data_IF_922101500216
#
_entry.id   IF_922101500216
#
_cell.length_a   1.000
_cell.length_b   1.000
_cell.length_c   1.000
_cell.angle_alpha   90.00
_cell.angle_beta   90.00
_cell.angle_gamma   90.00
#
_symmetry.space_group_name_H-M   'P 1'
#
loop_
_entity.id
_entity.type
_entity.pdbx_description
1 polymer ?
#
# COMPACT_ATOMS: atom_id res chain seq x y z
N UNK A 1 6.81 2.65 4.52
CA UNK A 1 6.38 2.89 4.84
C UNK A 1 5.14 2.17 4.82
N UNK A 2 5.37 0.41 5.94
CA UNK A 2 4.88 -0.75 6.01
C UNK A 2 3.72 -0.88 7.07
N UNK A 3 2.22 -1.28 6.67
CA UNK A 3 1.12 -1.42 7.54
C UNK A 3 1.09 -2.83 7.67
N UNK A 4 1.79 -3.33 8.34
CA UNK A 4 1.59 -4.82 8.82
C UNK A 4 0.28 -5.17 9.61
N UNK A 5 -0.61 -5.45 8.97
CA UNK A 5 -1.76 -5.38 10.14
C UNK A 5 -2.41 -6.58 10.40
N UNK A 6 -1.90 -7.90 9.74
CA UNK A 6 -2.55 -9.12 10.18
C UNK A 6 -2.11 -10.52 9.07
N UNK A 7 -2.71 -10.61 8.39
CA UNK A 7 -1.31 -12.11 7.74
C UNK A 7 -1.16 -11.55 6.15
N UNK A 8 -1.42 -10.86 5.45
CA UNK A 8 -0.85 -10.30 4.39
C UNK A 8 0.26 -9.27 4.94
N UNK A 9 0.42 -9.01 6.01
CA UNK A 9 1.92 -9.10 6.64
C UNK A 9 3.18 -9.93 6.19
N UNK A 10 2.57 -11.40 6.27
CA UNK A 10 3.68 -12.24 6.80
C UNK A 10 4.26 -12.59 4.84
N UNK A 11 2.94 -12.34 3.76
CA UNK A 11 3.37 -11.97 2.53
C UNK A 11 4.18 -11.39 2.22
N UNK A 12 3.99 -9.79 2.53
CA UNK A 12 4.79 -8.67 2.17
C UNK A 12 6.06 -8.84 2.90
N UNK A 13 6.29 -9.22 4.43
CA UNK A 13 7.65 -10.03 4.61
C UNK A 13 8.37 -11.29 3.68
N UNK A 14 7.65 -11.90 2.96
CA UNK A 14 8.03 -13.01 1.92
C UNK A 14 8.43 -12.03 0.73
N UNK A 15 7.71 -10.88 0.16
CA UNK A 15 8.32 -10.44 -0.52
C UNK A 15 9.42 -9.83 -0.46
N UNK A 16 9.69 -9.17 0.52
CA UNK A 16 11.58 -8.90 1.23
C UNK A 16 11.92 -9.96 1.45
N UNK A 17 12.03 -11.14 1.42
CA UNK A 17 13.40 -11.99 1.28
C UNK A 17 13.74 -12.29 -0.26
N UNK A 18 14.55 -13.06 0.11
CA UNK A 18 15.84 -13.78 -0.59
C UNK A 18 14.94 -13.76 -1.79
N UNK A 19 14.16 -14.97 -1.47
CA UNK A 19 13.63 -15.49 -3.16
C UNK A 19 12.75 -14.65 -4.03
N UNK A 20 12.27 -13.36 -3.87
CA UNK A 20 11.62 -12.68 -4.47
C UNK A 20 12.32 -11.29 -4.82
N UNK A 21 12.55 -10.83 -3.35
CA UNK A 21 13.78 -9.37 -3.29
C UNK A 21 13.22 -8.23 -4.37
N UNK A 22 12.78 -7.57 -3.41
CA UNK A 22 12.38 -5.96 -4.26
C UNK A 22 13.14 -5.00 -4.52
N UNK A 23 14.44 -5.57 -4.31
CA UNK A 23 15.65 -4.57 -4.39
C UNK A 23 15.73 -4.26 -5.89
N UNK A 24 15.51 -5.49 -6.53
CA UNK A 24 15.36 -5.41 -7.87
C UNK A 24 14.43 -4.88 -9.13
N UNK A 25 13.58 -4.08 -7.75
CA UNK A 25 12.25 -3.21 -8.42
C UNK A 25 12.46 -1.64 -7.61
N UNK A 26 13.74 -1.35 -7.11
CA UNK A 26 14.19 -0.52 -6.40
C UNK A 26 12.71 0.19 -5.24
N UNK A 27 12.64 -1.14 -4.73
CA UNK A 27 11.32 -0.74 -3.48
C UNK A 27 12.15 -1.64 -2.43
N UNK A 28 13.42 -1.93 -2.27
CA UNK A 28 14.01 -2.61 -1.51
C UNK A 28 14.25 -1.72 0.30
N UNK A 29 14.16 -0.24 0.54
CA UNK A 29 14.24 0.39 1.77
C UNK A 29 12.92 0.82 1.94
N UNK A 30 12.99 -0.67 3.16
CA UNK A 30 11.68 -0.43 3.86
C UNK A 30 12.03 0.86 4.90
N UNK A 31 11.30 2.22 4.38
CA UNK A 31 11.66 3.33 5.67
C UNK A 31 10.20 3.12 6.89
N UNK A 32 10.92 3.07 8.34
CA UNK A 32 10.22 2.95 9.24
C UNK A 32 9.84 4.38 10.07
N UNK A 33 10.04 5.47 9.27
CA UNK A 33 9.33 6.64 9.30
C UNK A 33 9.04 7.63 7.95
N UNK A 34 7.45 7.94 8.22
CA UNK A 34 6.77 8.21 7.57
C UNK A 34 7.18 9.31 6.58
N UNK A 35 8.22 10.44 7.39
CA UNK A 35 8.51 11.54 6.84
C UNK A 35 9.93 11.22 5.44
N UNK A 36 10.10 9.72 5.74
CA UNK A 36 10.93 9.42 4.50
C UNK A 36 10.83 8.25 3.97
N UNK A 37 9.02 8.20 3.32
CA UNK A 37 8.51 6.88 2.92
C UNK A 37 7.37 8.08 1.73
N UNK A 38 7.82 7.49 0.77
CA UNK A 38 7.00 8.15 -0.35
C UNK A 38 5.66 7.21 -1.01
N UNK A 39 5.35 5.30 -0.74
CA UNK A 39 4.60 4.63 -0.29
C UNK A 39 4.11 4.26 0.69
N UNK A 40 2.83 3.72 0.94
CA UNK A 40 2.45 3.18 2.13
C UNK A 40 1.34 1.99 1.33
N UNK A 41 1.90 1.04 2.27
CA UNK A 41 1.66 -0.18 1.91
C UNK A 41 0.60 -0.19 3.28
N UNK A 42 -0.84 -0.55 2.82
CA UNK A 42 -1.54 -1.19 3.99
C UNK A 42 -1.87 -3.09 4.03
N UNK A 43 -1.46 -3.96 4.37
CA UNK A 43 -1.38 -4.90 4.10
C UNK A 43 -2.39 -6.10 5.67
N UNK A 44 -3.12 -5.79 5.80
CA UNK A 44 -4.20 -6.82 6.45
C UNK A 44 -5.49 -6.15 6.99
N UNK A 45 -6.01 -6.56 7.97
CA UNK A 45 -7.75 -6.17 8.86
C UNK A 45 -7.44 -4.50 9.13
N UNK A 46 -7.78 -3.69 8.80
CA UNK A 46 -7.86 -2.79 9.55
C UNK A 46 -8.82 -2.10 10.75
N UNK A 47 -8.69 -2.02 11.56
CA UNK A 47 -9.52 -1.34 12.95
C UNK A 47 -9.70 -0.15 13.06
N UNK A 48 -10.90 0.09 13.68
CA UNK A 48 -11.43 1.77 13.82
C UNK A 48 -9.87 2.23 14.44
N UNK A 49 -9.05 1.30 15.67
CA UNK A 49 -8.24 1.81 16.61
C UNK A 49 -7.15 2.05 15.42
N UNK A 50 -6.94 1.75 14.69
CA UNK A 50 -5.49 1.69 13.69
C UNK A 50 -6.07 2.42 12.39
N UNK A 51 -7.25 3.00 12.25
CA UNK A 51 -7.44 3.74 11.21
C UNK A 51 -7.10 5.12 11.39
N UNK A 52 -7.41 5.71 12.40
CA UNK A 52 -6.41 7.10 13.15
C UNK A 52 -5.31 6.80 12.86
N UNK A 53 -4.19 5.88 12.78
CA UNK A 53 -2.84 5.84 13.10
C UNK A 53 -2.68 5.84 11.79
N UNK A 54 -3.10 5.09 10.71
CA UNK A 54 -2.76 4.86 9.42
C UNK A 54 -3.15 6.41 8.77
N UNK A 55 -4.62 7.22 9.01
CA UNK A 55 -5.02 8.60 8.49
C UNK A 55 -3.55 9.77 9.74
N UNK A 56 -3.20 9.44 10.80
CA UNK A 56 -2.53 10.60 11.10
C UNK A 56 -0.84 9.95 10.13
N UNK A 57 -0.30 8.83 10.28
CA UNK A 57 0.79 8.64 9.68
C UNK A 57 0.98 9.14 7.86
N UNK A 58 -0.52 8.85 7.21
CA UNK A 58 -0.50 9.33 6.08
C UNK A 58 -0.10 10.82 5.60
N UNK A 59 -0.88 11.42 6.63
CA UNK A 59 -0.58 12.66 6.67
C UNK A 59 0.97 13.46 6.81
N UNK A 60 1.44 12.63 7.95
CA UNK A 60 2.64 13.29 8.00
C UNK A 60 3.72 12.74 6.92
N UNK A 61 3.35 12.02 5.66
CA UNK A 61 3.96 11.55 4.81
C UNK A 61 4.23 12.82 3.49
N UNK A 62 5.43 13.40 2.64
CA UNK A 62 5.50 14.51 1.94
C UNK A 62 5.02 13.65 0.76
N UNK A 63 4.65 14.60 -0.08
CA UNK A 63 4.35 14.84 -1.14
C UNK A 63 5.43 14.61 -2.63
N UNK A 64 5.16 13.99 -3.69
CA UNK A 64 4.09 12.74 -3.92
C UNK A 64 4.21 11.66 -2.94
N UNK A 65 2.42 11.29 -2.24
CA UNK A 65 2.55 9.98 -1.59
C UNK A 65 1.62 8.95 -2.12
N UNK A 66 2.07 7.74 -2.29
CA UNK A 66 1.03 6.64 -2.74
C UNK A 66 0.61 5.62 -1.79
N UNK A 67 -0.67 4.84 -1.88
CA UNK A 67 -0.87 3.97 -0.98
C UNK A 67 -1.43 2.88 -1.74
N UNK A 68 -0.89 1.84 -1.34
CA UNK A 68 -1.27 0.38 -1.89
C UNK A 68 -1.81 -0.48 -0.82
N UNK A 69 -3.17 -0.85 -1.53
CA UNK A 69 -4.18 -1.92 -0.06
C UNK A 69 -3.93 -3.14 -0.38
N UNK A 70 -3.61 -4.08 0.39
CA UNK A 70 -2.80 -5.26 0.08
C UNK A 70 -4.32 -6.13 0.65
N UNK A 71 -5.05 -7.04 -0.15
CA UNK A 71 -5.72 -7.85 0.51
C UNK A 71 -7.21 -7.38 1.08
N UNK A 72 -8.06 -8.33 0.94
CA UNK A 72 -9.11 -8.11 0.53
C UNK A 72 -9.98 -7.68 1.95
N UNK A 73 -8.94 -7.83 3.08
CA UNK A 73 -9.20 -6.92 4.10
C UNK A 73 -8.97 -5.24 4.05
N UNK A 74 -8.10 -5.07 3.44
CA UNK A 74 -7.55 -3.68 3.76
C UNK A 74 -8.76 -3.23 2.24
N UNK A 75 -8.46 -3.82 1.18
CA UNK A 75 -9.86 -3.41 0.35
C UNK A 75 -10.84 -3.33 0.38
N UNK A 76 -11.58 -4.31 1.15
CA UNK A 76 -13.44 -3.98 1.25
C UNK A 76 -13.45 -4.78 2.34
N UNK A 77 -12.85 -4.73 3.83
CA UNK A 77 -13.08 -5.53 5.14
C UNK A 77 -13.00 -7.17 4.91
N UNK A 78 -13.08 -7.48 3.72
CA UNK A 78 -12.89 -8.83 3.74
C UNK A 78 -13.57 -9.62 4.37
N UNK A 79 -13.58 -11.12 5.33
CA UNK A 79 -14.40 -12.08 5.67
C UNK A 79 -14.63 -11.64 6.73
N UNK A 80 -14.45 -10.06 7.32
CA UNK A 80 -14.42 -9.93 8.49
C UNK A 80 -15.95 -8.71 8.02
N UNK A 81 -16.19 -8.18 6.88
CA UNK A 81 -16.95 -7.54 6.32
C UNK A 81 -18.57 -7.43 6.94
N UNK A 82 -18.81 -8.34 7.63
CA UNK A 82 -20.51 -8.65 7.70
C UNK A 82 -20.80 -8.81 9.35
N UNK A 83 -19.57 -9.65 9.79
CA UNK A 83 -19.62 -9.98 11.26
C UNK A 83 -18.93 -8.75 12.32
N UNK A 84 -17.80 -8.46 11.46
CA UNK A 84 -16.59 -7.83 12.22
C UNK A 84 -16.81 -6.10 12.71
N UNK A 85 -17.60 -6.30 13.89
CA UNK A 85 -18.19 -5.04 14.49
C UNK A 85 -16.59 -4.16 14.61
N UNK A 86 -15.44 -4.16 14.80
CA UNK A 86 -14.29 -3.55 14.69
C UNK A 86 -13.53 -3.20 13.53
N UNK A 87 -13.78 -3.74 12.69
CA UNK A 87 -13.28 -3.63 11.33
C UNK A 87 -14.01 -2.34 10.51
N UNK A 88 -12.99 -1.71 9.82
CA UNK A 88 -12.96 -0.68 8.96
C UNK A 88 -13.37 -1.20 7.20
N UNK A 89 -14.34 -1.09 6.76
CA UNK A 89 -14.81 -1.88 5.37
C UNK A 89 -14.03 -1.21 4.11
N UNK A 90 -12.98 -1.18 3.90
CA UNK A 90 -11.89 -0.65 3.11
C UNK A 90 -10.84 0.59 3.77
N UNK A 91 -10.34 0.15 3.35
CA UNK A 91 -8.44 1.31 3.62
C UNK A 91 -9.16 2.69 2.95
N UNK A 92 -9.87 2.90 2.23
CA UNK A 92 -10.35 3.74 0.96
C UNK A 92 -11.10 4.96 1.43
N UNK A 93 -11.92 4.42 2.76
CA UNK A 93 -12.48 5.48 3.83
C UNK A 93 -11.96 6.15 4.75
N UNK A 94 -10.46 6.00 4.74
CA UNK A 94 -9.53 6.66 6.03
C UNK A 94 -7.92 7.55 4.79
N UNK A 95 -7.82 6.60 3.74
CA UNK A 95 -7.10 7.56 3.25
C UNK A 95 -7.10 7.07 1.25
N UNK A 96 -6.79 7.73 0.62
CA UNK A 96 -7.25 7.76 -0.75
C UNK A 96 -5.94 6.72 -1.25
N UNK A 97 -6.47 5.72 -2.09
CA UNK A 97 -6.15 4.04 -2.95
C UNK A 97 -5.40 4.74 -3.97
N UNK A 98 -4.30 4.22 -4.25
CA UNK A 98 -3.85 4.22 -5.55
C UNK A 98 -3.81 2.69 -6.79
N UNK A 99 -3.62 1.63 -6.01
CA UNK A 99 -3.48 0.21 -5.96
C UNK A 99 -4.60 -0.41 -5.20
N UNK A 100 -5.33 -1.30 -5.68
CA UNK A 100 -5.56 -2.40 -4.64
C UNK A 100 -5.15 -3.53 -5.12
N UNK A 101 -4.97 -4.50 -4.54
CA UNK A 101 -4.13 -6.19 -4.59
C UNK A 101 -5.08 -6.94 -4.20
N UNK A 102 -5.76 -7.78 -4.46
CA UNK A 102 -6.80 -9.00 -4.40
C UNK A 102 -6.66 -10.21 -3.92
N UNK A 103 -6.82 -10.79 -3.27
CA UNK A 103 -6.18 -12.08 -2.55
C UNK A 103 -6.62 -12.21 -0.68
N UNK A 104 -7.02 -13.24 -0.23
CA UNK A 104 -6.76 -13.41 1.05
C UNK A 104 -5.95 -14.77 1.81
N UNK A 105 -4.70 -14.54 1.90
CA UNK A 105 -3.79 -13.51 1.64
C UNK A 105 -3.49 -13.63 0.00
N UNK A 106 -2.79 -12.18 -0.63
CA UNK A 106 -2.48 -12.18 -2.03
C UNK A 106 -0.58 -12.87 -2.36
N UNK A 107 -0.59 -13.90 -2.89
CA UNK A 107 0.44 -14.31 -3.44
C UNK A 107 1.79 -12.66 -3.27
N UNK A 108 3.13 -13.14 -2.86
CA UNK A 108 4.24 -12.28 -3.19
C UNK A 108 4.38 -11.57 -4.37
N UNK A 109 4.16 -12.58 -5.43
CA UNK A 109 4.29 -12.03 -6.75
C UNK A 109 3.09 -10.63 -7.19
N UNK A 110 1.62 -11.37 -6.33
CA UNK A 110 0.88 -10.73 -6.51
C UNK A 110 0.94 -8.81 -6.29
N UNK A 111 1.71 -8.67 -5.01
CA UNK A 111 2.11 -7.68 -4.56
C UNK A 111 3.32 -6.79 -5.72
N UNK A 112 4.48 -7.68 -5.98
CA UNK A 112 5.29 -7.29 -6.50
C UNK A 112 4.35 -6.44 -8.40
N UNK A 113 3.94 -7.15 -9.15
CA UNK A 113 2.93 -7.16 -9.34
C UNK A 113 2.00 -5.40 -9.25
N UNK A 114 1.58 -5.21 -8.52
CA UNK A 114 1.21 -4.16 -7.78
C UNK A 114 1.97 -2.83 -7.70
N UNK A 115 3.00 -3.18 -7.36
CA UNK A 115 4.13 -2.12 -6.93
C UNK A 115 4.92 -2.10 -8.69
N UNK A 116 4.85 -2.86 -9.53
CA UNK A 116 4.85 -2.70 -11.19
C UNK A 116 3.78 -1.37 -11.55
N UNK A 117 2.96 -1.77 -11.41
CA UNK A 117 1.28 -1.07 -11.92
C UNK A 117 1.25 0.21 -11.40
N UNK A 118 1.74 0.42 -9.59
CA UNK A 118 2.31 1.53 -9.28
C UNK A 118 3.32 2.29 -10.16
N UNK A 119 4.12 1.80 -10.24
CA UNK A 119 5.47 2.95 -11.50
C UNK A 119 4.88 2.61 -12.63
N UNK A 120 3.97 1.74 -12.99
CA UNK A 120 3.11 2.34 -14.62
C UNK A 120 2.45 3.72 -14.31
N UNK A 121 1.77 3.56 -13.38
CA UNK A 121 0.36 5.01 -12.97
C UNK A 121 1.88 6.40 -12.68
N UNK A 122 2.72 6.32 -11.78
CA UNK A 122 3.79 7.00 -12.00
C UNK A 122 4.40 7.97 -13.12
N UNK A 123 4.37 6.94 -14.04
CA UNK A 123 5.26 7.47 -15.34
C UNK A 123 4.10 8.02 -15.97
N UNK A 124 3.37 7.66 -16.05
CA UNK A 124 2.01 8.13 -16.82
C UNK A 124 1.60 9.30 -16.28
N UNK A 125 1.62 9.70 -15.14
CA UNK A 125 1.21 10.91 -15.04
C UNK A 125 2.42 11.80 -14.27
N UNK A 126 4.02 11.44 -14.58
CA UNK A 126 4.94 12.41 -14.88
C UNK A 126 5.25 12.87 -16.37
N UNK A 127 4.51 11.78 -17.07
CA UNK A 127 4.72 12.47 -18.94
C UNK A 127 3.62 13.51 -19.09
N UNK A 128 2.40 13.46 -18.18
CA UNK A 128 1.63 14.76 -18.55
C UNK A 128 1.99 16.07 -18.13
N UNK A 129 2.62 15.49 -16.57
CA UNK A 129 3.59 16.98 -16.17
C UNK A 129 4.17 17.45 -16.39
N UNK A 130 4.68 16.84 -17.52
CA UNK A 130 6.43 17.41 -18.36
C UNK A 130 5.21 19.06 -18.96
N UNK A 131 5.57 20.07 -18.08
CA UNK A 131 5.44 21.70 -19.24
C UNK A 131 6.53 21.02 -20.24
N UNK A 132 5.36 21.38 -21.40
CA UNK A 132 6.29 21.77 -22.73
C UNK A 132 7.88 22.58 -22.20
N UNK A 133 8.88 22.08 -22.60
CA UNK A 133 9.77 22.93 -22.77
C UNK A 133 9.90 23.96 -23.70
N UNK A 134 9.32 25.01 -23.83
CA UNK A 134 9.52 26.09 -24.57
C UNK A 134 10.81 26.88 -24.74
N UNK A 135 11.50 25.80 -25.47
CA UNK A 135 12.90 26.76 -26.72
C UNK A 135 12.96 27.98 -26.56
#
# INVERSE_FOLDING_TARGET
MTFGLACCAIEMMAVGAAHHDLDRFGAGAFRATPRQADLMIVAGTVNFKMAERIKRLYDQMPNPKYVIAMGACATGGGPYFKYGYTVVKGVDRVVPVDVYIAGCPPRPEALLEGLMALQRKIRATAVVRKPAITA
#
